data_IF_150093076267
#
_entry.id   IF_150093076267
#
_cell.length_a   1.000
_cell.length_b   1.000
_cell.length_c   1.000
_cell.angle_alpha   90.00
_cell.angle_beta   90.00
_cell.angle_gamma   90.00
#
_symmetry.space_group_name_H-M   'P 1'
#
loop_
_entity.id
_entity.type
_entity.pdbx_description
1 polymer ?
#
# COMPACT_ATOMS: atom_id res chain seq x y z
N UNK A 1 5.91 -52.24 24.10
CA UNK A 1 6.98 -50.76 23.81
C UNK A 1 7.26 -50.94 22.58
N UNK A 2 6.44 -50.12 21.93
CA UNK A 2 6.85 -49.78 20.74
C UNK A 2 8.02 -48.93 19.73
N UNK A 3 8.53 -50.30 19.14
CA UNK A 3 9.86 -49.70 18.66
C UNK A 3 9.99 -47.83 17.51
N UNK A 4 10.89 -47.42 18.02
CA UNK A 4 11.01 -45.77 17.26
C UNK A 4 12.36 -46.61 16.04
N UNK A 5 11.18 -46.41 15.01
CA UNK A 5 11.39 -46.44 14.07
C UNK A 5 12.51 -45.72 13.52
N UNK A 6 13.75 -46.02 13.29
CA UNK A 6 14.97 -44.75 12.93
C UNK A 6 14.55 -44.40 11.52
N UNK A 7 13.94 -43.05 11.24
CA UNK A 7 13.43 -42.12 10.38
C UNK A 7 14.76 -42.02 9.35
N UNK A 8 14.69 -42.06 8.20
CA UNK A 8 15.82 -42.38 7.52
C UNK A 8 15.98 -40.89 7.25
N UNK A 9 17.41 -40.37 7.19
CA UNK A 9 17.88 -38.90 6.91
C UNK A 9 17.34 -38.10 5.71
N UNK A 10 16.74 -39.03 4.90
CA UNK A 10 16.27 -38.47 3.76
C UNK A 10 14.97 -38.03 3.69
N UNK A 11 14.32 -38.86 4.65
CA UNK A 11 12.91 -38.22 4.88
C UNK A 11 12.84 -36.91 5.85
N UNK A 12 13.80 -36.92 6.30
CA UNK A 12 13.31 -35.87 7.55
C UNK A 12 14.08 -34.45 6.96
N UNK A 13 14.99 -34.74 5.78
CA UNK A 13 15.40 -33.35 4.56
C UNK A 13 13.94 -33.44 3.99
N UNK A 14 13.32 -33.93 3.26
CA UNK A 14 11.82 -33.90 2.67
C UNK A 14 10.85 -33.26 3.06
N UNK A 15 10.96 -33.54 4.85
CA UNK A 15 9.84 -32.91 5.76
C UNK A 15 10.25 -31.35 5.79
N UNK A 16 11.25 -31.12 5.78
CA UNK A 16 12.21 -29.73 5.88
C UNK A 16 11.69 -29.45 5.18
N UNK A 17 11.92 -29.85 3.61
CA UNK A 17 12.28 -28.61 2.27
C UNK A 17 10.49 -28.36 2.30
N UNK A 18 9.81 -29.47 3.26
CA UNK A 18 8.12 -29.25 2.75
C UNK A 18 7.61 -28.26 3.62
N UNK A 19 8.17 -28.36 4.63
CA UNK A 19 8.35 -26.95 5.93
C UNK A 19 8.42 -25.85 5.16
N UNK A 20 9.43 -25.43 4.58
CA UNK A 20 10.15 -24.54 4.08
C UNK A 20 9.40 -23.90 3.08
N UNK A 21 8.94 -24.69 1.97
CA UNK A 21 7.93 -24.38 0.86
C UNK A 21 6.22 -23.77 1.39
N UNK A 22 5.63 -24.23 2.31
CA UNK A 22 4.78 -23.82 2.70
C UNK A 22 5.45 -22.62 3.82
N UNK A 23 6.26 -22.24 4.01
CA UNK A 23 6.19 -20.81 4.52
C UNK A 23 6.42 -20.38 3.33
N UNK A 24 7.45 -20.41 2.29
CA UNK A 24 7.25 -19.27 1.16
C UNK A 24 5.92 -19.09 0.53
N UNK A 25 5.52 -20.31 0.41
CA UNK A 25 3.82 -20.01 -0.27
C UNK A 25 3.07 -18.56 1.20
N UNK A 26 2.77 -19.39 1.84
CA UNK A 26 2.15 -18.33 2.76
C UNK A 26 3.24 -16.52 3.09
N UNK A 27 4.04 -16.48 2.37
CA UNK A 27 4.81 -15.06 2.45
C UNK A 27 4.43 -14.09 1.31
N UNK A 28 4.06 -14.96 0.29
CA UNK A 28 3.84 -14.44 -0.84
C UNK A 28 2.10 -13.56 -0.76
N UNK A 29 2.08 -12.75 -0.37
CA UNK A 29 0.82 -11.47 -0.42
C UNK A 29 0.57 -11.79 -2.11
N UNK A 30 -0.33 -11.93 -2.59
CA UNK A 30 -1.24 -11.72 -3.25
C UNK A 30 -1.59 -10.04 -3.50
N UNK A 31 -0.32 -9.32 -3.93
CA UNK A 31 -0.28 -7.93 -4.22
C UNK A 31 -1.20 -7.42 -5.12
N UNK A 32 -1.76 -6.72 -5.43
CA UNK A 32 -2.55 -6.41 -6.49
C UNK A 32 -1.36 -5.44 -7.31
N UNK A 33 -0.66 -5.89 -8.09
CA UNK A 33 0.56 -5.05 -8.76
C UNK A 33 -0.05 -4.06 -9.97
N UNK A 34 -1.01 -4.58 -10.64
CA UNK A 34 -1.97 -3.07 -11.67
C UNK A 34 -1.91 -1.89 -11.15
N UNK A 35 -1.60 -1.65 -9.81
CA UNK A 35 -1.55 -0.26 -9.56
C UNK A 35 -0.35 -0.28 -8.49
N UNK A 36 0.29 -1.03 -8.23
CA UNK A 36 1.62 -0.91 -7.20
C UNK A 36 2.52 0.19 -7.63
N UNK A 37 3.14 1.13 -6.81
CA UNK A 37 4.39 2.11 -7.18
C UNK A 37 3.46 3.31 -7.42
N UNK A 38 2.40 3.64 -6.69
CA UNK A 38 1.57 4.82 -6.38
C UNK A 38 0.24 5.40 -7.47
N UNK A 39 0.34 4.60 -8.74
CA UNK A 39 -0.05 4.31 -9.75
C UNK A 39 -1.71 5.17 -9.35
N UNK A 40 -2.12 4.80 -7.89
CA UNK A 40 -3.71 4.83 -7.53
C UNK A 40 -3.61 5.78 -6.21
N UNK A 41 -3.90 7.21 -6.44
CA UNK A 41 -4.21 8.42 -5.64
C UNK A 41 -4.81 7.35 -4.10
N UNK A 42 -4.12 7.06 -3.19
CA UNK A 42 -4.46 6.44 -1.79
C UNK A 42 -4.38 7.78 -0.87
N UNK A 43 -5.68 7.88 0.06
CA UNK A 43 -6.38 8.80 0.77
C UNK A 43 -5.62 8.48 2.00
N UNK A 44 -4.16 8.41 2.44
CA UNK A 44 -3.85 8.10 3.52
C UNK A 44 -2.18 9.47 3.67
N UNK A 45 -2.67 9.37 4.83
CA UNK A 45 -2.21 10.61 5.23
C UNK A 45 -0.66 10.57 5.67
N UNK A 46 0.38 11.42 5.22
CA UNK A 46 1.79 11.47 5.43
C UNK A 46 2.28 12.56 6.32
N UNK A 47 2.82 11.52 7.18
CA UNK A 47 3.01 12.72 8.56
C UNK A 47 3.87 13.59 8.23
N UNK A 48 5.04 13.42 7.25
CA UNK A 48 5.78 14.84 7.61
C UNK A 48 5.10 16.20 6.39
N UNK A 49 3.84 15.96 5.89
CA UNK A 49 3.73 16.94 5.08
C UNK A 49 2.29 17.58 5.54
N UNK A 50 1.69 16.76 6.66
CA UNK A 50 0.32 17.31 7.72
C UNK A 50 0.36 18.75 7.80
N UNK A 51 1.85 19.63 8.31
CA UNK A 51 2.15 21.01 8.46
C UNK A 51 2.83 21.82 7.74
N UNK A 52 3.46 21.21 6.32
CA UNK A 52 4.05 21.54 5.39
C UNK A 52 4.51 23.11 5.05
N UNK A 53 3.43 23.73 5.11
CA UNK A 53 3.20 25.06 4.98
C UNK A 53 1.83 25.53 5.33
N UNK A 54 1.61 26.64 5.94
CA UNK A 54 0.51 27.59 6.31
C UNK A 54 -0.34 27.82 5.89
N UNK A 55 -1.66 27.60 5.62
CA UNK A 55 -2.85 28.43 4.41
C UNK A 55 -2.77 30.02 4.37
N UNK A 56 -2.36 30.59 3.94
CA UNK A 56 -2.30 31.84 3.33
C UNK A 56 -3.36 32.68 2.76
N UNK A 57 -4.37 32.76 3.22
CA UNK A 57 -5.45 33.76 2.20
C UNK A 57 -4.89 35.34 2.19
N UNK A 58 -4.51 34.71 0.41
CA UNK A 58 -3.81 36.03 -0.22
C UNK A 58 -4.47 35.67 -1.39
N UNK A 59 -5.85 36.50 -1.25
CA UNK A 59 -6.94 36.73 -2.28
C UNK A 59 -7.56 38.16 -2.28
N UNK A 60 -6.84 38.91 -3.26
CA UNK A 60 -6.63 40.54 -3.86
C UNK A 60 -8.25 40.71 -4.11
N UNK A 61 -9.61 40.07 -4.67
CA UNK A 61 -10.22 39.96 -5.37
C UNK A 61 -11.23 39.72 -4.30
N UNK A 62 -12.54 40.61 -4.14
CA UNK A 62 -13.88 39.94 -3.94
C UNK A 62 -14.68 38.99 -4.42
N UNK A 63 -15.20 37.91 -3.34
CA UNK A 63 -15.25 36.61 -3.71
C UNK A 63 -16.59 36.59 -4.83
N UNK A 64 -17.27 37.49 -4.81
CA UNK A 64 -18.61 38.16 -5.17
C UNK A 64 -17.93 38.38 -7.25
N UNK A 65 -16.63 38.99 -6.95
CA UNK A 65 -16.12 39.55 -8.32
C UNK A 65 -15.66 37.72 -9.21
N UNK A 66 -15.24 37.10 -8.29
CA UNK A 66 -14.74 36.09 -8.63
C UNK A 66 -15.83 35.49 -9.26
N UNK A 67 -16.96 34.71 -8.71
CA UNK A 67 -17.72 34.19 -8.96
C UNK A 67 -18.13 34.67 -10.57
N UNK A 68 -18.33 36.36 -10.25
CA UNK A 68 -19.09 36.73 -11.86
C UNK A 68 -18.17 36.37 -12.58
N UNK A 69 -17.17 36.95 -12.62
CA UNK A 69 -16.13 36.37 -13.87
C UNK A 69 -16.63 35.10 -14.49
N UNK A 70 -16.49 34.20 -13.00
CA UNK A 70 -16.54 33.02 -13.90
C UNK A 70 -18.10 32.44 -14.65
N UNK A 71 -18.87 32.58 -14.02
CA UNK A 71 -20.41 32.82 -14.80
C UNK A 71 -20.21 33.50 -16.14
N UNK A 72 -19.35 34.41 -16.67
CA UNK A 72 -19.35 35.11 -17.85
C UNK A 72 -18.19 34.48 -18.49
N UNK A 73 -17.06 33.74 -18.13
CA UNK A 73 -16.07 32.65 -18.86
C UNK A 73 -16.50 32.23 -20.26
N UNK A 74 -17.34 31.62 -19.88
CA UNK A 74 -17.99 30.42 -21.05
C UNK A 74 -20.32 31.01 -20.98
N UNK A 75 -20.33 31.07 -22.63
CA UNK A 75 -21.75 31.20 -22.84
C UNK A 75 -22.40 29.39 -22.61
#
# INVERSE_FOLDING_TARGET
MSGKSVESPKRKMNILLNKLEKRRKKIKKIVDTRSSKGRKSRFITIPKLVNFHPAKPEIKWMHERRNELFKSLFL
#
